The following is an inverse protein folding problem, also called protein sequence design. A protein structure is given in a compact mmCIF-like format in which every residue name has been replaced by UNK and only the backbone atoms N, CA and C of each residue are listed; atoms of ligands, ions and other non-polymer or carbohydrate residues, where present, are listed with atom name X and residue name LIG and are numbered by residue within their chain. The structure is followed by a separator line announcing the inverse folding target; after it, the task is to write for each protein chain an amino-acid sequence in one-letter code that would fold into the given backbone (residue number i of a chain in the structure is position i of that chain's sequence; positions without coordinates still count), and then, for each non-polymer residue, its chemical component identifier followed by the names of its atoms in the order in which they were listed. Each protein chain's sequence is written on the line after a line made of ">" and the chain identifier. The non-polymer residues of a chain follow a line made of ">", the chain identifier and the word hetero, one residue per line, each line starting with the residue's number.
data_IF_662271535041
#
_entry.id   IF_662271535041
#
_cell.length_a   1.000
_cell.length_b   1.000
_cell.length_c   1.000
_cell.angle_alpha   90.00
_cell.angle_beta   90.00
_cell.angle_gamma   90.00
#
_symmetry.space_group_name_H-M   'P 1'
#
loop_
_entity.id
_entity.type
_entity.pdbx_description
1 polymer ?
#
# COMPACT_ATOMS: atom_id res chain seq x y z
N UNK A 1 -12.09 9.37 14.88
CA UNK A 1 -11.44 8.14 15.45
C UNK A 1 -12.32 7.44 14.60
N UNK A 2 -11.98 6.66 13.57
CA UNK A 2 -12.63 5.69 12.89
C UNK A 2 -13.06 4.39 13.91
N UNK A 3 -14.21 3.97 14.12
CA UNK A 3 -14.30 3.45 14.98
C UNK A 3 -14.24 1.82 14.50
N UNK A 4 -14.06 0.79 15.21
CA UNK A 4 -13.49 -0.85 15.44
C UNK A 4 -14.79 -1.40 14.47
N UNK A 5 -15.90 -1.35 14.67
CA UNK A 5 -17.11 -1.87 13.30
C UNK A 5 -16.81 -1.44 11.91
N UNK A 6 -16.44 -0.07 11.37
CA UNK A 6 -16.10 0.09 9.74
C UNK A 6 -14.92 -0.78 9.27
N UNK A 7 -13.89 -1.38 10.33
CA UNK A 7 -12.76 -2.53 9.57
C UNK A 7 -13.39 -3.79 9.62
N UNK A 8 -14.50 -4.13 10.21
CA UNK A 8 -15.63 -5.58 10.22
C UNK A 8 -16.25 -5.37 9.33
N UNK A 9 -16.63 -4.84 8.85
CA UNK A 9 -18.01 -4.60 7.21
C UNK A 9 -17.09 -4.75 6.31
N UNK A 10 -15.88 -4.28 5.94
CA UNK A 10 -15.13 -4.36 4.96
C UNK A 10 -14.92 -5.85 4.88
N UNK A 11 -14.83 -6.45 5.56
CA UNK A 11 -14.09 -8.13 5.30
C UNK A 11 -15.13 -9.26 4.97
N UNK A 12 -16.46 -8.88 5.01
CA UNK A 12 -17.87 -9.65 4.49
C UNK A 12 -18.10 -8.86 3.04
N UNK A 13 -18.03 -7.84 2.78
CA UNK A 13 -18.37 -7.50 1.12
C UNK A 13 -17.00 -7.78 0.11
N UNK A 14 -16.11 -8.03 0.38
CA UNK A 14 -15.10 -8.81 -0.53
C UNK A 14 -14.93 -10.28 -0.70
N UNK A 15 -15.61 -11.05 -0.59
CA UNK A 15 -15.23 -12.77 -0.29
C UNK A 15 -15.52 -12.82 -2.11
N UNK A 16 -14.41 -12.54 -2.44
CA UNK A 16 -14.29 -13.10 -4.12
C UNK A 16 -12.28 -12.88 -4.41
N UNK A 17 -12.36 -14.33 -4.85
CA UNK A 17 -11.14 -14.80 -5.50
C UNK A 17 -10.74 -13.95 -6.73
N UNK A 18 -10.41 -12.43 -6.76
CA UNK A 18 -10.17 -11.90 -7.59
C UNK A 18 -8.85 -11.20 -7.08
N UNK A 19 -7.46 -11.33 -7.79
CA UNK A 19 -6.25 -10.72 -7.54
C UNK A 19 -6.55 -9.43 -7.38
N UNK A 20 -6.78 -8.47 -6.89
CA UNK A 20 -6.76 -7.20 -7.49
C UNK A 20 -5.69 -6.85 -7.10
N UNK A 21 -4.93 -6.37 -8.23
CA UNK A 21 -3.78 -5.86 -8.51
C UNK A 21 -3.87 -4.43 -9.76
N UNK A 22 -2.72 -3.33 -8.74
CA UNK A 22 -2.69 -2.40 -9.95
C UNK A 22 -1.10 -2.35 -10.64
N UNK A 23 -1.49 -2.20 -12.00
CA UNK A 23 -0.46 -2.61 -12.94
C UNK A 23 0.05 -1.24 -12.96
N UNK A 24 1.70 -0.98 -13.11
CA UNK A 24 2.06 0.62 -13.40
C UNK A 24 1.79 0.51 -14.98
N UNK A 25 1.46 1.76 -15.25
CA UNK A 25 1.11 2.44 -16.64
C UNK A 25 2.39 3.24 -17.51
N UNK A 26 2.67 3.24 -18.46
CA UNK A 26 4.36 3.60 -19.32
C UNK A 26 3.94 5.28 -18.40
N UNK A 27 3.58 5.81 -17.83
CA UNK A 27 3.71 7.07 -17.35
C UNK A 27 3.62 7.59 -15.88
N UNK A 28 2.77 6.06 -15.03
CA UNK A 28 2.84 6.55 -14.24
C UNK A 28 3.76 5.18 -13.01
N UNK A 29 4.13 5.25 -12.36
CA UNK A 29 4.90 4.53 -11.32
C UNK A 29 5.04 4.74 -9.73
N UNK A 30 3.80 3.76 -9.62
CA UNK A 30 2.68 3.97 -7.99
C UNK A 30 4.35 3.73 -7.36
N UNK A 31 4.99 2.44 -7.28
CA UNK A 31 6.19 2.42 -6.69
C UNK A 31 7.07 4.17 -6.29
N UNK A 32 7.54 4.69 -7.43
CA UNK A 32 7.78 5.34 -7.40
C UNK A 32 7.71 6.17 -6.22
N UNK A 33 6.28 6.46 -6.29
CA UNK A 33 5.69 7.87 -5.62
C UNK A 33 5.39 7.03 -3.75
N UNK A 34 5.31 6.21 -4.20
CA UNK A 34 5.28 5.56 -2.49
C UNK A 34 6.84 5.80 -1.96
N UNK A 35 8.32 5.49 -2.35
CA UNK A 35 9.07 5.70 -2.33
C UNK A 35 9.64 6.71 -1.23
N UNK A 36 8.82 7.73 -2.88
CA UNK A 36 9.17 9.11 -2.78
C UNK A 36 8.23 9.73 -1.07
N UNK A 37 7.31 9.87 -1.19
CA UNK A 37 6.45 9.86 -0.06
C UNK A 37 6.59 9.28 1.40
N UNK A 38 7.35 8.19 1.59
CA UNK A 38 8.48 7.17 2.57
C UNK A 38 9.52 8.15 2.99
N UNK A 39 10.29 8.17 2.38
CA UNK A 39 11.31 9.46 2.58
C UNK A 39 11.19 10.83 3.03
N UNK A 40 10.19 11.21 2.68
CA UNK A 40 9.29 12.63 2.82
C UNK A 40 8.67 12.51 4.51
N UNK A 41 8.29 11.20 4.62
CA UNK A 41 7.59 10.86 5.87
C UNK A 41 8.86 10.51 6.87
N UNK A 42 9.98 10.55 6.63
CA UNK A 42 11.60 9.53 7.46
C UNK A 42 11.07 8.02 7.64
N UNK A 43 10.37 7.44 7.09
CA UNK A 43 10.11 6.09 7.20
C UNK A 43 11.25 5.24 6.55
N UNK A 44 11.61 4.49 7.26
CA UNK A 44 12.35 3.15 7.08
C UNK A 44 12.00 2.20 5.69
N UNK A 45 12.07 1.33 5.17
CA UNK A 45 11.39 0.23 4.87
C UNK A 45 11.14 -1.04 5.36
N UNK A 46 11.92 -1.64 6.77
CA UNK A 46 11.43 -1.98 8.16
C UNK A 46 10.29 -1.65 8.34
N UNK A 47 10.38 -0.16 9.00
CA UNK A 47 9.22 0.18 9.64
C UNK A 47 8.22 0.34 9.04
N UNK A 48 7.99 0.88 7.83
CA UNK A 48 6.89 0.88 7.08
C UNK A 48 5.89 -0.94 6.67
N UNK A 49 7.03 -1.44 6.74
CA UNK A 49 6.77 -2.80 6.36
C UNK A 49 5.79 -3.55 7.61
N UNK A 50 6.74 -3.33 8.53
CA UNK A 50 6.10 -3.50 9.66
C UNK A 50 4.46 -2.94 10.35
N UNK A 51 4.46 -1.75 10.07
CA UNK A 51 2.96 -0.53 9.99
C UNK A 51 1.80 -1.41 9.39
N UNK A 52 2.73 -1.68 7.78
CA UNK A 52 1.55 -2.70 7.19
C UNK A 52 0.96 -3.84 7.82
N UNK A 53 2.10 -4.92 8.10
CA UNK A 53 1.76 -6.09 8.76
C UNK A 53 1.05 -5.73 10.17
N UNK A 54 1.05 -4.87 11.14
CA UNK A 54 0.19 -4.11 11.54
C UNK A 54 -1.33 -4.10 11.51
N UNK A 55 -1.50 -3.48 10.26
CA UNK A 55 -2.65 -3.34 9.53
C UNK A 55 -3.39 -4.45 8.52
N UNK A 56 -2.68 -5.72 8.56
CA UNK A 56 -3.22 -6.73 8.06
C UNK A 56 -3.11 -6.75 6.76
N UNK A 57 -2.21 -6.38 6.14
CA UNK A 57 -1.32 -6.30 4.81
C UNK A 57 -0.05 -6.93 4.96
N UNK A 58 -0.99 -8.51 3.82
CA UNK A 58 0.76 -9.05 4.04
C UNK A 58 1.69 -8.73 3.24
N UNK A 59 2.71 -8.42 3.46
CA UNK A 59 3.75 -7.91 2.63
C UNK A 59 5.30 -8.34 3.21
N UNK A 60 6.25 -8.49 2.82
CA UNK A 60 7.36 -8.17 2.82
C UNK A 60 8.98 -7.36 2.77
N UNK A 61 9.57 -7.54 3.25
CA UNK A 61 10.64 -6.51 3.17
C UNK A 61 10.64 -6.25 1.20
N UNK A 62 11.54 -7.41 0.70
CA UNK A 62 11.55 -7.60 -0.35
C UNK A 62 10.43 -7.51 -1.53
N UNK A 63 9.17 -7.78 -1.07
CA UNK A 63 7.91 -7.49 -1.69
C UNK A 63 7.97 -5.27 -1.84
N UNK A 64 8.07 -4.51 -1.04
CA UNK A 64 8.14 -3.65 -0.95
C UNK A 64 9.50 -3.08 -1.32
N UNK A 65 10.27 -3.19 -1.70
CA UNK A 65 11.45 -3.03 -2.07
C UNK A 65 11.07 -3.42 -4.32
N UNK A 66 10.59 -4.09 -4.27
CA UNK A 66 10.08 -4.41 -6.04
C UNK A 66 9.52 -3.68 -6.15
N UNK A 67 7.93 -3.06 -5.55
CA UNK A 67 7.31 -2.16 -4.96
C UNK A 67 7.75 -0.86 -5.90
N UNK A 68 8.94 -0.54 -4.80
CA UNK A 68 9.00 0.85 -5.39
C UNK A 68 10.23 0.72 -5.96
N UNK A 69 10.85 -0.46 -7.04
CA UNK A 69 11.65 -0.48 -7.62
C UNK A 69 10.88 -0.79 -9.11
N UNK A 70 9.36 -0.90 -9.09
CA UNK A 70 8.63 -0.48 -10.43
C UNK A 70 8.31 -2.05 -11.13
N UNK A 71 9.00 -3.16 -10.47
CA UNK A 71 9.48 -4.60 -10.87
C UNK A 71 8.24 -5.81 -10.44
N UNK A 72 7.47 -5.45 -9.25
CA UNK A 72 6.39 -6.12 -9.22
C UNK A 72 5.22 -5.14 -8.59
N UNK A 73 4.06 -5.70 -9.46
CA UNK A 73 2.52 -4.93 -8.87
C UNK A 73 1.91 -4.80 -8.03
N UNK A 74 1.50 -4.01 -6.99
CA UNK A 74 1.05 -3.52 -5.83
C UNK A 74 -0.50 -4.07 -6.04
N UNK A 75 -0.99 -5.07 -4.45
CA UNK A 75 -2.05 -5.06 -4.27
C UNK A 75 -3.21 -3.99 -4.15
N UNK A 76 -4.16 -3.99 -4.77
CA UNK A 76 -4.80 -2.67 -3.86
C UNK A 76 -5.03 -2.70 -2.56
N UNK A 77 -5.20 -3.73 -1.50
CA UNK A 77 -5.42 -4.05 -0.46
C UNK A 77 -3.86 -3.64 1.12
N UNK A 78 -2.82 -3.67 -0.10
CA UNK A 78 -1.56 -3.19 0.44
C UNK A 78 -1.22 -1.61 -0.30
N UNK A 79 -2.17 -1.37 -1.28
CA UNK A 79 -1.94 0.23 -1.82
C UNK A 79 -2.52 1.14 -0.30
N UNK A 80 -4.00 0.46 -0.42
CA UNK A 80 -4.95 1.03 0.58
C UNK A 80 -4.07 0.80 2.33
N UNK A 81 -3.28 0.03 2.62
CA UNK A 81 -2.56 -0.03 3.72
C UNK A 81 -1.07 1.42 3.83
N UNK A 82 -0.85 1.17 2.73
CA UNK A 82 0.47 2.18 2.64
C UNK A 82 -0.29 3.99 2.60
N UNK A 83 -1.03 4.03 2.27
CA UNK A 83 -2.30 5.37 1.72
C UNK A 83 -2.41 5.68 3.75
N UNK A 84 -2.96 4.64 4.49
CA UNK A 84 -2.98 4.76 5.58
C UNK A 84 -1.97 5.44 6.75
N UNK A 85 -0.96 4.28 6.01
CA UNK A 85 0.26 4.36 6.97
C UNK A 85 0.99 5.40 6.75
N UNK A 86 0.96 5.78 5.37
CA UNK A 86 2.23 7.27 5.42
C UNK A 86 1.01 8.45 5.51
N UNK A 87 0.00 8.26 5.62
CA UNK A 87 -0.98 9.19 5.84
C UNK A 87 -1.27 10.55 4.49
N UNK A 88 -1.28 9.69 3.48
CA UNK A 88 -0.85 10.72 1.60
C UNK A 88 -2.45 10.34 1.45
N UNK A 89 -3.04 10.90 0.15
CA UNK A 89 -3.59 10.86 -0.36
C UNK A 89 -3.65 9.92 -2.12
N UNK A 90 -4.76 9.15 -2.60
CA UNK A 90 -4.36 8.79 -3.93
C UNK A 90 -3.68 9.39 -4.89
N UNK A 91 -4.12 10.51 -5.19
CA UNK A 91 -3.74 11.59 -6.08
C UNK A 91 -2.55 11.35 -5.78
N UNK A 92 -1.46 11.69 -4.94
CA UNK A 92 0.24 11.63 -4.41
C UNK A 92 0.53 10.44 -4.85
N UNK A 93 -0.52 9.34 -4.56
CA UNK A 93 -0.03 7.69 -4.89
C UNK A 93 -0.41 7.57 -6.43
N UNK A 94 -0.99 8.16 -7.35
CA UNK A 94 -0.97 7.60 -8.64
C UNK A 94 -0.79 9.02 -9.32
N UNK A 95 -0.20 9.76 -8.94
CA UNK A 95 0.82 10.94 -9.86
C UNK A 95 1.59 9.92 -10.90
#
# INVERSE_FOLDING_TARGET
>A
MGSCSEFMEWKHAYGGRGMDVIKNDKGTNVGANIRRIRLESDIGQTDLVRILQLMGADITREALVKIEKGTQHIKVSQLKAIKAALGTSYEDLLE
#
